data_IF_841048367412
#
_entry.id   IF_841048367412
#
_cell.length_a   1.000
_cell.length_b   1.000
_cell.length_c   1.000
_cell.angle_alpha   90.00
_cell.angle_beta   90.00
_cell.angle_gamma   90.00
#
_symmetry.space_group_name_H-M   'P 1'
#
loop_
_entity.id
_entity.type
_entity.pdbx_description
1 polymer ?
#
# COMPACT_ATOMS: atom_id res chain seq x y z
N UNK A 1 -26.50 9.50 -23.21
CA UNK A 1 -26.13 9.03 -22.03
C UNK A 1 -24.92 8.98 -20.94
N UNK A 2 -24.62 9.92 -20.22
CA UNK A 2 -23.11 10.04 -20.02
C UNK A 2 -22.81 8.36 -19.60
N UNK A 3 -22.07 7.67 -19.73
CA UNK A 3 -20.96 6.62 -19.29
C UNK A 3 -20.38 7.13 -17.92
N UNK A 4 -21.39 7.15 -16.72
CA UNK A 4 -20.87 7.05 -15.48
C UNK A 4 -19.73 6.10 -15.41
N UNK A 5 -18.51 5.84 -15.51
CA UNK A 5 -17.32 5.42 -15.66
C UNK A 5 -18.06 4.28 -13.90
N UNK A 6 -18.74 3.33 -14.09
CA UNK A 6 -19.25 2.91 -12.84
C UNK A 6 -17.68 2.88 -12.16
N UNK A 7 -17.40 3.95 -10.62
CA UNK A 7 -16.31 3.77 -10.33
C UNK A 7 -15.75 2.94 -9.46
N UNK A 8 -14.87 1.72 -9.99
CA UNK A 8 -15.16 0.60 -10.11
C UNK A 8 -15.50 0.01 -8.55
N UNK A 9 -16.49 -0.48 -8.04
CA UNK A 9 -15.97 -1.06 -6.54
C UNK A 9 -14.94 -2.16 -6.34
N UNK A 10 -14.82 -2.59 -7.73
CA UNK A 10 -13.84 -3.52 -7.93
C UNK A 10 -12.39 -3.20 -7.89
N UNK A 11 -11.75 -4.12 -7.62
CA UNK A 11 -9.95 -3.67 -7.43
C UNK A 11 -9.77 -4.56 -8.36
N UNK A 12 -8.66 -3.99 -9.15
CA UNK A 12 -7.79 -4.53 -10.17
C UNK A 12 -6.62 -5.30 -9.64
N UNK A 13 -6.14 -6.66 -10.54
CA UNK A 13 -5.09 -7.21 -9.93
C UNK A 13 -3.44 -6.42 -9.80
N UNK A 14 -3.80 -4.95 -10.83
CA UNK A 14 -2.42 -3.97 -10.55
C UNK A 14 -2.75 -2.94 -9.54
N UNK A 15 -3.70 -2.49 -9.09
CA UNK A 15 -4.20 -1.58 -7.98
C UNK A 15 -4.17 -2.53 -6.47
N UNK A 16 -4.37 -3.98 -6.64
CA UNK A 16 -3.99 -5.08 -5.35
C UNK A 16 -2.20 -5.05 -5.37
N UNK A 17 -1.62 -5.12 -6.50
CA UNK A 17 -0.25 -5.34 -6.04
C UNK A 17 0.26 -3.89 -5.80
N UNK A 18 -0.04 -3.14 -6.40
CA UNK A 18 0.57 -1.18 -6.19
C UNK A 18 0.26 -1.58 -4.44
N UNK A 19 -0.83 -1.53 -3.86
CA UNK A 19 -1.36 -1.28 -2.77
C UNK A 19 -0.68 -2.09 -1.75
N UNK A 20 -0.37 -3.71 -1.99
CA UNK A 20 0.67 -4.42 -1.68
C UNK A 20 2.50 -4.01 -1.54
N UNK A 21 2.55 -3.74 -2.53
CA UNK A 21 4.17 -2.93 -2.63
C UNK A 21 4.31 -1.39 -1.56
N UNK A 22 3.19 -0.53 -2.09
CA UNK A 22 3.64 0.63 -1.41
C UNK A 22 2.78 1.21 -0.64
N UNK A 23 1.20 0.58 -0.16
CA UNK A 23 1.18 0.73 1.51
C UNK A 23 1.87 0.79 2.53
N UNK A 24 3.05 -0.57 2.74
CA UNK A 24 3.56 -0.26 4.00
C UNK A 24 5.01 0.83 4.09
N UNK A 25 4.79 1.60 3.03
CA UNK A 25 5.86 2.82 2.63
C UNK A 25 5.30 4.35 2.81
N UNK A 26 3.91 4.00 2.27
CA UNK A 26 3.71 5.44 1.80
C UNK A 26 2.18 5.68 2.38
N UNK A 27 1.47 5.15 3.30
CA UNK A 27 0.68 4.90 3.45
C UNK A 27 -0.77 5.12 2.96
N UNK A 28 -2.16 5.74 3.32
CA UNK A 28 -2.95 5.56 1.97
C UNK A 28 -3.71 7.27 1.63
N UNK A 29 -3.45 7.94 2.41
CA UNK A 29 -3.14 9.72 2.16
C UNK A 29 -2.20 9.68 0.44
N UNK A 30 -1.16 9.00 0.25
CA UNK A 30 -0.13 9.25 -0.72
C UNK A 30 -0.86 8.60 -1.80
N UNK A 31 -0.98 6.88 -1.70
CA UNK A 31 -1.51 6.21 -2.76
C UNK A 31 -2.91 6.40 -3.01
N UNK A 32 -3.73 7.28 -2.24
CA UNK A 32 -5.17 7.89 -3.06
C UNK A 32 -4.76 9.15 -4.34
N UNK A 33 -3.65 9.48 -4.35
CA UNK A 33 -3.16 10.46 -5.68
C UNK A 33 -2.49 9.25 -6.46
N UNK A 34 -2.43 7.83 -6.30
CA UNK A 34 -2.25 7.42 -7.94
C UNK A 34 -3.66 5.86 -7.85
N UNK A 35 -3.59 5.48 -6.62
CA UNK A 35 -4.79 4.33 -7.14
C UNK A 35 -5.86 5.40 -7.07
N UNK A 36 -7.33 5.22 -8.04
CA UNK A 36 -8.58 6.41 -8.41
C UNK A 36 -9.75 5.82 -6.80
N UNK A 37 -8.99 5.73 -5.73
CA UNK A 37 -10.11 5.52 -4.76
C UNK A 37 -9.69 6.40 -3.68
N UNK A 38 -10.50 6.69 -2.69
CA UNK A 38 -10.62 7.08 -1.94
C UNK A 38 -9.42 6.88 -0.46
N UNK A 39 -8.68 7.59 0.65
CA UNK A 39 -7.75 7.28 1.71
C UNK A 39 -8.85 6.69 2.55
N UNK A 40 -9.44 6.30 2.76
CA UNK A 40 -10.60 5.30 3.18
C UNK A 40 -10.36 4.04 2.58
N UNK A 41 -11.00 3.96 1.48
CA UNK A 41 -11.31 2.55 0.40
C UNK A 41 -9.70 1.86 0.66
N UNK A 42 -8.52 2.72 0.25
CA UNK A 42 -7.33 1.97 0.41
C UNK A 42 -6.81 1.40 1.52
N UNK A 43 -7.34 2.13 2.96
CA UNK A 43 -7.07 1.79 4.74
C UNK A 43 -8.20 0.52 4.76
N UNK A 44 -9.55 0.27 4.34
CA UNK A 44 -10.09 -0.82 4.05
C UNK A 44 -9.25 -1.82 3.57
N UNK A 45 -9.44 -1.89 2.24
CA UNK A 45 -8.68 -2.69 1.57
C UNK A 45 -7.72 -3.29 2.04
N UNK A 46 -6.59 -2.74 2.18
CA UNK A 46 -5.29 -2.87 3.17
C UNK A 46 -5.36 -3.66 4.26
N UNK A 47 -6.24 -3.46 5.47
CA UNK A 47 -6.97 -3.96 6.21
C UNK A 47 -7.23 -5.51 6.04
N UNK A 48 -8.08 -5.63 4.93
CA UNK A 48 -8.76 -6.89 4.92
C UNK A 48 -7.87 -7.83 4.19
N UNK A 49 -6.49 -7.50 3.41
CA UNK A 49 -5.69 -8.22 3.06
C UNK A 49 -4.35 -8.10 4.08
N UNK A 50 -4.70 -8.02 4.90
CA UNK A 50 -4.09 -7.96 6.12
C UNK A 50 -2.97 -7.13 5.94
N UNK A 51 -2.32 -5.98 5.29
CA UNK A 51 -1.07 -5.60 5.12
C UNK A 51 -1.26 -4.03 5.97
N UNK A 52 0.33 -4.15 6.46
CA UNK A 52 0.37 -3.15 8.02
C UNK A 52 1.40 -2.41 7.43
N UNK A 53 1.19 -0.86 7.97
CA UNK A 53 2.31 0.00 7.46
C UNK A 53 3.52 -0.37 8.15
N UNK A 54 4.92 -0.01 7.99
CA UNK A 54 5.70 -0.17 8.16
C UNK A 54 6.05 0.79 9.50
N UNK A 55 5.87 0.20 10.18
CA UNK A 55 6.19 1.36 11.73
C UNK A 55 8.15 2.10 11.81
N UNK A 56 8.19 3.22 11.86
CA UNK A 56 9.38 3.27 11.50
C UNK A 56 10.21 2.29 12.87
N UNK A 57 10.00 1.80 13.61
CA UNK A 57 10.58 1.00 14.21
C UNK A 57 11.23 -0.60 13.35
N UNK A 58 9.85 -1.02 12.81
CA UNK A 58 10.25 -2.12 11.77
C UNK A 58 11.22 -1.27 10.60
N UNK A 59 10.89 -0.08 10.27
CA UNK A 59 12.08 0.85 9.16
C UNK A 59 13.49 0.60 9.51
N UNK A 60 13.47 1.22 10.41
CA UNK A 60 15.03 1.10 11.31
C UNK A 60 15.77 -0.31 11.40
N UNK A 61 15.10 -1.30 11.98
CA UNK A 61 15.32 -2.51 12.42
C UNK A 61 15.30 -3.06 10.76
N UNK A 62 15.00 -2.94 9.62
CA UNK A 62 15.34 -3.21 8.23
C UNK A 62 16.48 -3.02 7.23
N UNK A 63 16.61 -1.34 7.70
CA UNK A 63 17.87 -1.10 7.22
C UNK A 63 19.31 -1.92 7.74
N UNK A 64 18.93 -1.88 9.32
CA UNK A 64 20.58 -2.03 10.20
C UNK A 64 20.42 -3.86 9.58
N UNK A 65 19.90 -4.28 9.08
CA UNK A 65 19.85 -5.43 8.63
C UNK A 65 20.26 -5.80 7.19
N UNK A 66 20.37 -4.75 6.38
CA UNK A 66 20.69 -4.99 5.37
C UNK A 66 22.35 -4.26 5.31
N UNK A 67 22.57 -3.71 6.55
CA UNK A 67 23.81 -3.32 6.50
C UNK A 67 24.79 -4.15 7.14
N UNK A 68 23.87 -5.25 8.13
CA UNK A 68 25.30 -6.43 8.58
C UNK A 68 25.30 -7.08 7.44
N UNK A 69 26.18 -6.82 6.83
CA UNK A 69 26.67 -7.85 5.63
C UNK A 69 27.71 -8.68 6.82
N UNK A 70 27.90 -10.67 6.68
CA UNK A 70 28.04 -11.39 6.89
C UNK A 70 29.71 -10.78 7.77
N UNK A 71 29.57 -11.22 9.23
CA UNK A 71 30.11 -12.03 9.86
C UNK A 71 31.33 -13.01 9.95
N UNK A 72 31.66 -13.01 8.47
CA UNK A 72 32.76 -14.01 8.06
C UNK A 72 33.82 -14.19 9.54
#
# INVERSE_FOLDING_TARGET
>A
MLHYKVIAMVWSEEEIDLLKKEYPIRGDHTLSKIIPKSPNAIRIKASRLKIRKKSAIIRESLKLNDLVLPLF
#
